data_IF_939704491735
#
_entry.id   IF_939704491735
#
_cell.length_a   1.000
_cell.length_b   1.000
_cell.length_c   1.000
_cell.angle_alpha   90.00
_cell.angle_beta   90.00
_cell.angle_gamma   90.00
#
_symmetry.space_group_name_H-M   'P 1'
#
loop_
_entity.id
_entity.type
_entity.pdbx_description
1 polymer ?
#
# COMPACT_ATOMS: atom_id res chain seq x y z
N UNK A 1 14.13 0.40 -23.67
CA UNK A 1 13.90 -1.07 -22.98
C UNK A 1 15.75 -1.33 -22.62
N UNK A 2 16.43 -1.17 -23.57
CA UNK A 2 17.80 -1.80 -23.57
C UNK A 2 18.04 -0.63 -22.08
N UNK A 3 18.17 -0.01 -21.82
CA UNK A 3 18.93 1.08 -20.80
C UNK A 3 18.40 0.43 -19.37
N UNK A 4 17.20 -0.12 -19.44
CA UNK A 4 16.62 -0.15 -17.96
C UNK A 4 17.04 -1.80 -17.32
N UNK A 5 16.95 -2.68 -18.81
CA UNK A 5 17.60 -4.01 -18.49
C UNK A 5 18.82 -3.86 -18.14
N UNK A 6 19.67 -2.84 -18.55
CA UNK A 6 21.37 -3.05 -18.03
C UNK A 6 21.49 -2.21 -16.65
N UNK A 7 20.46 -1.45 -15.87
CA UNK A 7 20.11 -0.89 -15.16
C UNK A 7 19.80 -2.15 -13.44
N UNK A 8 19.44 -2.90 -14.07
CA UNK A 8 18.37 -4.30 -13.71
C UNK A 8 19.32 -5.14 -13.43
N UNK A 9 20.29 -5.74 -14.25
CA UNK A 9 21.24 -6.65 -14.32
C UNK A 9 22.56 -5.86 -13.24
N UNK A 10 22.84 -4.47 -13.18
CA UNK A 10 24.07 -3.92 -12.77
C UNK A 10 23.64 -4.06 -11.32
N UNK A 11 22.10 -3.81 -10.53
CA UNK A 11 21.80 -3.97 -9.58
C UNK A 11 21.72 -5.44 -8.74
N UNK A 12 21.22 -6.30 -9.81
CA UNK A 12 21.51 -7.84 -9.29
C UNK A 12 22.84 -8.31 -9.05
N UNK A 13 23.70 -7.89 -9.74
CA UNK A 13 24.87 -8.26 -9.96
C UNK A 13 25.96 -7.79 -8.73
N UNK A 14 25.62 -6.05 -8.09
CA UNK A 14 25.73 -5.52 -7.35
C UNK A 14 25.83 -6.26 -5.58
N UNK A 15 24.10 -6.38 -5.54
CA UNK A 15 23.68 -7.11 -4.36
C UNK A 15 24.17 -8.25 -4.23
N UNK A 16 24.50 -9.34 -5.12
CA UNK A 16 24.83 -10.53 -5.34
C UNK A 16 26.54 -10.74 -4.60
N UNK A 17 27.10 -9.83 -4.80
CA UNK A 17 28.58 -9.57 -4.76
C UNK A 17 28.44 -9.04 -3.40
N UNK A 18 27.64 -8.18 -3.07
CA UNK A 18 27.31 -7.97 -1.29
C UNK A 18 27.10 -8.79 -0.47
N UNK A 19 25.80 -9.12 -0.81
CA UNK A 19 26.00 -10.90 -0.24
C UNK A 19 26.90 -11.75 -0.12
N UNK A 20 27.62 -12.69 -0.83
CA UNK A 20 28.61 -13.13 -1.18
C UNK A 20 30.20 -12.84 -0.14
N UNK A 21 30.13 -11.05 0.22
CA UNK A 21 30.94 -10.82 0.87
C UNK A 21 30.95 -10.37 2.23
N UNK A 22 29.26 -10.19 2.63
CA UNK A 22 28.42 -10.34 4.16
C UNK A 22 28.86 -11.98 4.69
N UNK A 23 28.84 -12.77 3.67
CA UNK A 23 29.13 -14.11 4.00
C UNK A 23 30.65 -14.72 3.93
N UNK A 24 31.34 -13.59 3.62
CA UNK A 24 32.94 -13.62 3.26
C UNK A 24 33.31 -15.58 2.61
N UNK A 25 32.72 -15.19 1.81
CA UNK A 25 32.81 -16.30 0.79
C UNK A 25 33.34 -15.57 -0.81
N UNK A 26 34.62 -16.39 -0.96
CA UNK A 26 35.47 -16.23 -2.39
C UNK A 26 34.60 -16.49 -3.53
N UNK A 27 35.09 -15.79 -4.95
CA UNK A 27 34.19 -16.29 -6.42
C UNK A 27 33.65 -17.23 -6.35
N UNK A 28 34.74 -18.18 -6.47
CA UNK A 28 34.85 -19.70 -6.66
C UNK A 28 34.12 -20.27 -5.50
N UNK A 29 33.32 -20.05 -4.48
CA UNK A 29 33.02 -20.80 -3.39
C UNK A 29 31.81 -20.77 -3.79
N UNK A 30 31.27 -19.41 -4.13
CA UNK A 30 29.73 -19.00 -5.21
C UNK A 30 29.60 -19.63 -6.40
N UNK A 31 30.29 -19.36 -7.17
CA UNK A 31 30.66 -20.20 -8.13
C UNK A 31 30.17 -21.72 -8.51
N UNK A 32 31.15 -22.42 -7.59
CA UNK A 32 30.47 -23.79 -7.28
C UNK A 32 29.22 -23.84 -6.84
N UNK A 33 28.68 -23.59 -5.96
CA UNK A 33 27.30 -23.41 -5.44
C UNK A 33 26.17 -23.01 -6.03
N UNK A 34 26.62 -22.23 -7.21
CA UNK A 34 25.68 -21.59 -9.20
C UNK A 34 25.70 -22.66 -9.64
N UNK A 35 26.81 -23.60 -9.74
CA UNK A 35 27.28 -24.45 -10.79
C UNK A 35 27.56 -23.34 -12.07
N UNK A 36 28.78 -22.60 -11.75
CA UNK A 36 28.75 -21.91 -12.74
C UNK A 36 30.63 -21.95 -12.63
N UNK A 37 31.60 -21.39 -13.32
CA UNK A 37 32.95 -20.88 -13.59
C UNK A 37 33.31 -19.65 -12.61
N UNK A 38 34.00 -19.92 -11.84
CA UNK A 38 34.45 -18.19 -11.20
C UNK A 38 34.75 -17.00 -12.13
N UNK A 39 35.35 -17.42 -13.12
CA UNK A 39 35.38 -16.30 -14.24
C UNK A 39 33.78 -15.88 -14.52
N UNK A 40 32.99 -17.09 -14.92
CA UNK A 40 31.44 -16.77 -14.86
C UNK A 40 30.93 -15.67 -13.95
N UNK A 41 31.00 -15.97 -12.91
CA UNK A 41 30.75 -15.24 -11.56
C UNK A 41 31.71 -13.89 -11.41
N UNK A 42 32.99 -13.55 -11.87
CA UNK A 42 33.54 -12.25 -12.19
C UNK A 42 32.85 -11.59 -12.89
N UNK A 43 32.46 -11.70 -14.20
CA UNK A 43 31.87 -11.84 -15.14
C UNK A 43 30.49 -10.89 -14.86
N UNK A 44 29.75 -11.58 -14.11
CA UNK A 44 28.24 -11.42 -13.56
C UNK A 44 28.10 -9.95 -13.01
N UNK A 45 29.81 -10.17 -11.30
CA UNK A 45 29.81 -9.45 -11.00
C UNK A 45 30.23 -7.69 -11.28
N UNK A 46 30.94 -7.86 -12.45
CA UNK A 46 31.16 -6.92 -13.14
C UNK A 46 29.83 -6.17 -14.32
N UNK A 47 28.85 -6.70 -14.09
CA UNK A 47 27.68 -6.05 -14.72
C UNK A 47 28.01 -7.06 -16.49
N UNK A 48 28.41 -7.52 -16.51
CA UNK A 48 28.98 -8.22 -17.98
C UNK A 48 28.77 -9.77 -18.03
N UNK A 49 27.71 -10.05 -17.25
CA UNK A 49 26.90 -11.28 -17.30
C UNK A 49 25.49 -11.00 -16.92
N UNK A 50 24.82 -12.10 -16.68
CA UNK A 50 23.41 -12.20 -16.11
C UNK A 50 23.48 -13.94 -15.65
N UNK A 51 23.01 -13.89 -13.89
CA UNK A 51 22.33 -15.03 -13.79
C UNK A 51 21.02 -15.63 -15.09
N UNK A 52 21.40 -17.18 -15.05
CA UNK A 52 19.62 -17.82 -15.85
C UNK A 52 18.72 -17.43 -14.37
N UNK A 53 17.93 -17.78 -14.65
CA UNK A 53 16.50 -18.31 -13.71
C UNK A 53 16.93 -19.12 -12.67
N UNK A 54 17.50 -20.35 -13.19
CA UNK A 54 17.70 -21.18 -11.99
C UNK A 54 18.58 -20.93 -11.41
N UNK A 55 19.90 -20.01 -11.65
CA UNK A 55 20.93 -20.18 -10.83
C UNK A 55 20.51 -18.80 -9.96
N UNK A 56 19.52 -17.57 -10.72
CA UNK A 56 19.19 -16.64 -9.77
C UNK A 56 18.24 -17.52 -9.04
N UNK A 57 17.16 -18.32 -8.63
CA UNK A 57 16.41 -19.20 -7.60
C UNK A 57 17.53 -19.74 -6.48
N UNK A 58 18.84 -20.28 -7.43
CA UNK A 58 19.55 -20.93 -6.01
C UNK A 58 20.11 -19.86 -5.26
N UNK A 59 20.51 -18.88 -6.07
CA UNK A 59 21.03 -17.66 -5.19
C UNK A 59 20.08 -17.55 -3.79
N UNK A 60 19.47 -16.90 -4.12
CA UNK A 60 18.46 -16.66 -3.48
C UNK A 60 17.54 -17.44 -2.12
N UNK A 61 17.95 -19.33 -2.45
CA UNK A 61 17.66 -19.96 -1.62
C UNK A 61 19.08 -20.04 -1.18
N UNK A 62 20.52 -20.14 -1.29
CA UNK A 62 21.53 -19.69 -0.66
C UNK A 62 22.11 -19.15 0.14
N UNK A 63 21.18 -17.94 -0.12
CA UNK A 63 21.67 -16.68 0.74
C UNK A 63 20.22 -16.56 1.91
N UNK A 64 19.33 -17.45 1.55
CA UNK A 64 18.18 -17.42 1.92
C UNK A 64 16.97 -16.09 2.24
N UNK A 65 17.07 -15.68 1.12
CA UNK A 65 16.77 -13.90 0.45
C UNK A 65 15.78 -14.28 -0.12
N UNK A 66 14.65 -12.83 -0.08
CA UNK A 66 13.70 -12.58 -1.02
C UNK A 66 14.03 -12.06 -2.11
N UNK A 67 13.09 -12.15 -3.40
CA UNK A 67 13.30 -11.70 -4.65
C UNK A 67 13.23 -9.77 -4.24
N UNK A 68 12.96 -9.15 -3.46
CA UNK A 68 12.62 -7.79 -3.07
C UNK A 68 14.52 -7.53 -2.88
N UNK A 69 14.87 -8.50 -2.54
CA UNK A 69 16.59 -7.97 -1.71
C UNK A 69 17.11 -7.17 -3.10
N UNK A 70 17.06 -8.02 -4.05
CA UNK A 70 17.54 -7.43 -5.76
C UNK A 70 17.13 -6.47 -6.52
N UNK A 71 15.30 -5.57 -5.94
CA UNK A 71 15.23 -4.77 -6.68
C UNK A 71 15.84 -3.51 -6.19
N UNK A 72 15.91 -2.73 -7.41
CA UNK A 72 16.30 -1.12 -6.84
C UNK A 72 15.24 -0.64 -5.71
N UNK A 73 16.15 0.40 -4.90
CA UNK A 73 14.87 0.70 -3.50
C UNK A 73 14.06 1.88 -4.36
N UNK A 74 12.43 1.05 -4.81
CA UNK A 74 11.29 1.79 -5.31
C UNK A 74 11.15 2.58 -4.41
N UNK A 75 10.54 4.08 -4.75
CA UNK A 75 10.15 5.03 -3.80
C UNK A 75 8.68 4.23 -3.06
N UNK A 76 8.43 4.49 -1.79
CA UNK A 76 7.51 4.07 -0.95
C UNK A 76 5.89 4.24 -1.41
N UNK A 77 5.92 5.46 -1.93
CA UNK A 77 5.03 6.08 -2.55
C UNK A 77 4.12 4.91 -3.65
N UNK A 78 5.21 5.04 -5.11
CA UNK A 78 4.95 4.15 -5.93
C UNK A 78 4.65 2.62 -5.77
N UNK A 79 5.38 2.21 -4.41
CA UNK A 79 5.19 0.53 -3.87
C UNK A 79 3.87 0.47 -3.74
N UNK A 80 3.45 1.30 -3.02
CA UNK A 80 1.93 1.20 -2.47
C UNK A 80 0.84 1.78 -3.26
N UNK A 81 1.22 2.44 -4.12
CA UNK A 81 0.35 2.67 -5.36
C UNK A 81 -0.26 1.62 -5.92
N UNK A 82 0.93 0.88 -6.44
CA UNK A 82 0.71 -0.43 -7.27
C UNK A 82 0.31 -1.61 -6.54
N UNK A 83 0.65 -1.63 -5.12
CA UNK A 83 -0.05 -2.60 -4.12
C UNK A 83 -1.35 -2.37 -3.83
N UNK A 84 -2.01 -1.38 -3.78
CA UNK A 84 -3.45 -0.24 -3.45
C UNK A 84 -4.10 -0.52 -5.52
N UNK A 85 -3.49 -0.27 -6.78
CA UNK A 85 -4.24 -0.98 -7.93
C UNK A 85 -4.30 -2.36 -7.83
N UNK A 86 -3.20 -3.09 -7.70
CA UNK A 86 -3.51 -4.63 -7.23
C UNK A 86 -4.71 -4.83 -6.10
N UNK A 87 -5.02 -4.10 -5.28
CA UNK A 87 -6.02 -4.56 -4.26
C UNK A 87 -7.31 -4.09 -4.56
N UNK A 88 -7.17 -3.38 -5.66
CA UNK A 88 -8.88 -3.03 -6.66
C UNK A 88 -8.99 -2.05 -6.66
N UNK A 89 -7.99 -1.04 -6.34
CA UNK A 89 -7.95 0.94 -6.60
C UNK A 89 -7.52 0.47 -8.10
N UNK A 90 -8.10 0.31 -8.82
CA UNK A 90 -7.72 -0.04 -10.50
C UNK A 90 -7.53 1.38 -11.26
N UNK A 91 -8.52 2.26 -10.83
CA UNK A 91 -7.89 3.60 -11.33
C UNK A 91 -6.84 4.40 -10.80
N UNK A 92 -5.95 3.82 -10.33
CA UNK A 92 -4.49 4.15 -9.95
C UNK A 92 -3.20 3.66 -10.82
N UNK A 93 -2.89 4.41 -11.33
CA UNK A 93 -1.95 4.52 -12.60
C UNK A 93 -0.52 3.23 -11.90
N UNK A 94 -0.79 2.05 -12.60
CA UNK A 94 0.78 1.78 -11.82
C UNK A 94 1.66 2.10 -12.56
N UNK A 95 2.74 1.90 -11.67
CA UNK A 95 4.44 2.54 -12.01
C UNK A 95 5.00 1.42 -12.55
N UNK A 96 5.23 1.33 -13.86
CA UNK A 96 5.84 0.41 -14.47
C UNK A 96 7.39 -0.12 -14.14
N UNK A 97 7.89 0.76 -13.10
CA UNK A 97 9.34 0.59 -12.71
C UNK A 97 9.56 0.09 -11.80
N UNK A 98 8.60 -0.50 -11.03
CA UNK A 98 8.54 -0.80 -9.62
C UNK A 98 8.06 -2.43 -9.45
N UNK A 99 8.93 -2.84 -8.98
CA UNK A 99 8.32 -4.30 -8.44
C UNK A 99 7.56 -4.56 -7.15
N UNK A 100 6.76 -5.64 -7.51
CA UNK A 100 5.61 -6.33 -6.72
C UNK A 100 6.89 -6.74 -5.40
N UNK A 101 5.82 -5.68 -4.16
CA UNK A 101 6.70 -6.63 -2.79
C UNK A 101 5.76 -7.43 -2.34
N UNK A 102 6.44 -8.51 -1.56
CA UNK A 102 5.64 -9.59 -0.84
C UNK A 102 5.03 -9.28 0.57
N UNK A 103 5.64 -8.03 1.05
CA UNK A 103 5.12 -6.65 2.25
C UNK A 103 3.63 -6.78 1.98
N UNK A 104 3.65 -6.21 0.72
CA UNK A 104 2.31 -5.07 0.44
C UNK A 104 1.21 -6.31 -0.86
N UNK A 105 1.34 -7.73 -0.15
CA UNK A 105 0.82 -8.81 -0.81
C UNK A 105 -1.14 -8.88 -0.08
N UNK A 106 -1.22 -8.65 1.02
CA UNK A 106 -2.20 -8.89 2.06
C UNK A 106 -3.17 -6.66 1.88
N UNK A 107 -4.19 -6.96 1.45
CA UNK A 107 -5.11 -6.07 1.97
C UNK A 107 -5.11 -4.99 2.88
N UNK A 108 -5.18 -5.99 4.16
CA UNK A 108 -4.99 -5.25 5.59
C UNK A 108 -3.74 -4.82 5.53
N UNK A 109 -2.51 -5.25 5.04
CA UNK A 109 -1.09 -4.56 5.01
C UNK A 109 -1.02 -2.95 4.70
N UNK A 110 -1.76 -3.16 3.04
CA UNK A 110 -1.85 -2.11 2.25
C UNK A 110 -2.54 -1.45 3.19
N UNK A 111 -3.67 -1.24 3.68
CA UNK A 111 -4.72 -0.75 4.52
C UNK A 111 -3.78 0.18 5.57
N UNK A 112 -3.55 -0.49 6.16
CA UNK A 112 -2.50 -0.44 7.10
C UNK A 112 -1.09 0.85 7.07
N UNK A 113 -0.81 0.73 6.35
CA UNK A 113 0.57 1.27 5.94
C UNK A 113 -0.26 2.97 4.78
N UNK A 114 -1.35 2.91 4.20
CA UNK A 114 -1.73 3.72 3.80
C UNK A 114 -2.17 4.94 4.72
N UNK A 115 -2.81 4.45 5.78
CA UNK A 115 -3.37 4.95 7.15
C UNK A 115 -2.25 5.59 8.13
N UNK A 116 -1.03 4.63 8.12
CA UNK A 116 0.24 5.01 9.21
C UNK A 116 1.04 6.24 7.71
N UNK A 117 1.03 6.21 6.79
CA UNK A 117 1.94 7.19 6.01
C UNK A 117 1.34 8.62 5.52
N UNK A 118 -0.08 8.14 5.01
CA UNK A 118 -0.86 9.57 4.64
C UNK A 118 -0.39 10.60 4.10
N UNK A 119 0.82 10.12 2.90
CA UNK A 119 1.44 10.92 2.33
C UNK A 119 0.57 11.42 0.72
N UNK A 120 -0.73 10.98 0.72
CA UNK A 120 -1.61 10.84 -0.79
C UNK A 120 -2.67 11.04 -0.47
N UNK A 121 -3.55 11.98 -0.31
CA UNK A 121 -4.71 11.67 -0.47
C UNK A 121 -5.56 11.57 -1.34
N UNK A 122 -5.05 10.89 -2.38
CA UNK A 122 -5.55 9.85 -3.88
C UNK A 122 -5.24 8.49 -3.12
N UNK A 123 -3.80 8.11 -2.14
CA UNK A 123 -4.06 7.14 -2.03
C UNK A 123 -4.94 6.60 -0.91
N UNK A 124 -5.27 7.62 -0.26
CA UNK A 124 -6.08 7.29 1.37
C UNK A 124 -7.49 6.93 0.73
N UNK A 125 -8.28 8.02 -0.22
CA UNK A 125 -9.52 7.65 -0.95
C UNK A 125 -9.20 6.12 -1.57
N UNK A 126 -8.76 5.88 -2.21
CA UNK A 126 -8.89 4.67 -3.04
C UNK A 126 -8.89 3.33 -1.93
N UNK A 127 -8.40 3.62 -0.28
CA UNK A 127 -9.15 2.65 0.11
C UNK A 127 -10.36 2.24 0.18
N UNK A 128 -11.45 2.95 -0.38
CA UNK A 128 -12.71 3.03 -0.79
C UNK A 128 -13.18 1.48 -1.57
N UNK A 129 -12.14 1.80 -2.64
CA UNK A 129 -12.31 0.20 -3.76
C UNK A 129 -11.63 -0.79 -2.98
N UNK A 130 -10.72 -0.32 -2.50
CA UNK A 130 -10.14 -1.73 -1.86
C UNK A 130 -10.81 -2.42 -0.46
N UNK A 131 -11.49 -1.38 0.37
CA UNK A 131 -12.16 -2.38 1.02
C UNK A 131 -13.48 -3.02 0.19
N UNK A 132 -13.84 -2.52 -0.53
CA UNK A 132 -15.25 -2.69 -1.45
C UNK A 132 -14.78 -4.05 -2.01
N UNK A 133 -13.58 -4.31 -2.94
CA UNK A 133 -13.11 -5.75 -3.65
C UNK A 133 -12.44 -6.56 -2.60
N UNK A 134 -11.95 -6.30 -1.58
CA UNK A 134 -11.73 -7.45 -0.26
C UNK A 134 -12.55 -7.62 0.48
N UNK A 135 -14.15 -6.93 0.52
CA UNK A 135 -14.67 -7.16 1.94
C UNK A 135 -14.75 -8.99 2.00
N UNK A 136 -14.87 -9.42 1.60
CA UNK A 136 -14.98 -10.70 1.67
C UNK A 136 -13.90 -11.87 2.53
N UNK A 137 -12.49 -11.12 2.29
CA UNK A 137 -11.24 -12.06 3.11
C UNK A 137 -10.78 -10.79 4.03
N UNK A 138 -11.54 -9.55 4.48
CA UNK A 138 -11.10 -8.83 5.67
C UNK A 138 -11.67 -9.32 6.96
N UNK A 139 -10.87 -9.60 7.88
CA UNK A 139 -11.17 -9.48 8.86
C UNK A 139 -11.02 -8.29 9.71
N UNK A 140 -12.15 -7.70 9.94
CA UNK A 140 -12.36 -6.16 11.08
C UNK A 140 -11.89 -6.37 12.12
N UNK A 141 -12.39 -6.96 12.61
CA UNK A 141 -11.68 -7.76 14.06
C UNK A 141 -9.97 -7.46 14.01
N UNK A 142 -9.05 -8.00 13.65
CA UNK A 142 -7.76 -8.03 13.62
C UNK A 142 -7.51 -6.74 13.35
N UNK A 143 -8.18 -6.21 11.50
CA UNK A 143 -7.46 -5.13 11.35
C UNK A 143 -7.40 -3.86 12.16
N UNK A 144 -9.14 -3.64 13.60
CA UNK A 144 -8.69 -2.48 14.14
C UNK A 144 -7.64 -2.95 15.22
N UNK A 145 -7.59 -4.48 15.71
CA UNK A 145 -6.47 -4.57 16.87
C UNK A 145 -5.56 -4.32 16.38
N UNK A 146 -4.79 -4.64 14.99
CA UNK A 146 -3.72 -4.13 14.41
C UNK A 146 -3.47 -2.90 14.53
N UNK A 147 -4.16 -1.82 13.70
CA UNK A 147 -4.38 -0.31 13.76
C UNK A 147 -4.35 0.59 15.17
N UNK A 148 -5.05 -0.40 16.31
CA UNK A 148 -5.01 0.15 17.54
C UNK A 148 -3.65 -0.20 18.05
N UNK A 149 -3.17 -1.01 18.45
CA UNK A 149 -1.63 -0.91 18.81
C UNK A 149 -0.52 -0.09 18.05
N UNK A 150 -1.16 0.51 16.88
CA UNK A 150 -0.41 2.03 16.79
C UNK A 150 -0.87 3.08 16.55
N UNK A 151 -1.83 3.08 17.50
CA UNK A 151 -2.49 4.95 17.68
C UNK A 151 -3.38 4.98 16.42
N UNK A 152 -3.68 4.35 15.36
CA UNK A 152 -4.22 4.42 13.91
C UNK A 152 -5.87 3.90 13.88
N UNK A 153 -6.30 3.76 15.12
CA UNK A 153 -8.37 3.58 15.27
C UNK A 153 -8.91 4.33 14.83
N UNK A 154 -8.67 6.09 15.31
CA UNK A 154 -9.41 7.22 14.48
C UNK A 154 -9.40 7.18 12.96
N UNK A 155 -8.02 7.18 12.50
CA UNK A 155 -7.81 7.25 10.76
C UNK A 155 -8.49 5.92 10.07
N UNK A 156 -8.77 4.91 10.41
CA UNK A 156 -9.55 4.02 10.27
C UNK A 156 -10.66 3.91 10.31
N UNK A 157 -11.27 4.25 11.26
CA UNK A 157 -12.78 4.46 11.49
C UNK A 157 -13.16 5.20 10.97
N UNK A 158 -12.69 6.76 9.95
CA UNK A 158 -12.56 8.30 9.82
C UNK A 158 -13.25 7.17 8.24
N UNK A 159 -11.81 6.26 7.61
CA UNK A 159 -11.40 6.27 6.64
C UNK A 159 -12.96 5.27 5.92
N UNK A 160 -13.34 4.16 7.26
CA UNK A 160 -14.67 3.23 6.96
C UNK A 160 -15.81 4.31 6.77
N UNK A 161 -16.06 5.33 7.57
CA UNK A 161 -16.73 6.27 7.66
C UNK A 161 -17.04 7.05 6.39
N UNK A 162 -16.44 7.48 5.61
CA UNK A 162 -16.07 8.10 4.78
C UNK A 162 -16.49 7.17 3.58
N UNK A 163 -16.09 5.93 3.68
CA UNK A 163 -16.38 5.00 2.59
C UNK A 163 -17.46 4.58 2.53
N UNK A 164 -18.42 3.92 4.03
CA UNK A 164 -19.94 4.15 3.75
C UNK A 164 -20.62 5.06 3.49
N UNK A 165 -20.32 6.80 3.46
CA UNK A 165 -20.89 7.52 3.19
C UNK A 165 -20.56 7.70 1.57
N UNK A 166 -19.38 7.43 1.05
CA UNK A 166 -19.26 7.44 -0.70
C UNK A 166 -20.35 5.84 -1.18
N UNK A 167 -20.74 4.98 -0.74
CA UNK A 167 -21.29 3.67 -0.90
C UNK A 167 -22.73 4.15 -0.91
N UNK A 168 -23.67 4.75 0.10
CA UNK A 168 -24.78 5.01 0.06
C UNK A 168 -24.97 6.38 -1.05
N UNK A 169 -23.96 7.18 -1.38
CA UNK A 169 -24.28 7.83 -2.43
C UNK A 169 -24.36 7.09 -3.96
N UNK A 170 -23.39 6.06 -4.10
CA UNK A 170 -23.86 5.42 -4.73
C UNK A 170 -24.38 4.56 -4.84
N UNK A 171 -25.09 3.84 -4.17
CA UNK A 171 -26.42 2.97 -4.09
C UNK A 171 -27.36 3.73 -4.38
N UNK A 172 -27.54 5.09 -3.95
CA UNK A 172 -28.46 6.22 -5.12
C UNK A 172 -28.65 5.99 -6.03
N UNK A 173 -27.64 6.17 -6.99
CA UNK A 173 -27.72 6.05 -8.44
C UNK A 173 -28.06 4.70 -8.91
N UNK A 174 -28.29 4.50 -10.43
CA UNK A 174 -28.82 3.43 -10.95
C UNK A 174 -27.61 2.36 -11.03
N UNK A 175 -27.07 1.53 -10.76
CA UNK A 175 -26.23 0.40 -10.74
C UNK A 175 -26.58 -0.84 -11.20
N UNK A 176 -25.51 -1.22 -12.49
CA UNK A 176 -25.75 -2.74 -12.31
C UNK A 176 -25.88 -3.94 -11.03
N UNK A 177 -26.65 -5.23 -11.22
CA UNK A 177 -26.87 -5.44 -10.28
C UNK A 177 -25.66 -6.41 -9.34
N UNK A 178 -25.08 -6.90 -10.33
CA UNK A 178 -23.35 -7.04 -9.52
C UNK A 178 -22.57 -5.32 -8.49
N UNK A 179 -22.75 -4.57 -9.18
CA UNK A 179 -22.45 -4.02 -8.07
C UNK A 179 -23.38 -3.55 -7.07
N UNK A 180 -24.81 -3.46 -7.20
CA UNK A 180 -25.57 -2.84 -5.98
C UNK A 180 -25.13 -4.00 -4.98
N UNK A 181 -25.66 -5.41 -5.28
CA UNK A 181 -25.37 -6.77 -4.69
C UNK A 181 -23.49 -6.02 -3.21
N UNK A 182 -22.72 -5.96 -4.55
CA UNK A 182 -21.48 -5.84 -3.56
C UNK A 182 -21.19 -4.89 -2.68
N UNK A 183 -21.96 -3.59 -3.15
CA UNK A 183 -21.86 -2.00 -2.47
C UNK A 183 -22.67 -2.06 -1.51
N UNK A 184 -23.85 -2.82 -1.22
CA UNK A 184 -24.59 -3.49 -0.13
C UNK A 184 -24.60 -3.44 0.76
N UNK A 185 -23.45 -5.19 0.38
CA UNK A 185 -22.70 -6.16 1.29
C UNK A 185 -21.78 -5.35 1.79
N UNK A 186 -21.08 -4.40 1.52
CA UNK A 186 -19.75 -3.70 1.71
C UNK A 186 -20.14 -3.22 3.06
N UNK A 187 -21.51 -1.67 2.13
CA UNK A 187 -21.84 -0.95 3.73
C UNK A 187 -21.95 -1.79 4.48
N UNK A 188 -23.26 -2.75 4.70
CA UNK A 188 -23.77 -3.36 6.00
C UNK A 188 -22.25 -3.94 6.90
N UNK A 189 -21.35 -4.30 6.07
CA UNK A 189 -19.69 -4.82 7.19
C UNK A 189 -19.43 -3.98 7.55
N UNK A 190 -19.15 -3.04 6.80
CA UNK A 190 -18.30 -1.54 7.17
C UNK A 190 -19.57 -0.95 8.48
N UNK A 191 -21.00 -0.81 8.46
CA UNK A 191 -21.48 -0.01 9.33
C UNK A 191 -21.59 -1.03 10.88
N UNK A 192 -21.02 -2.23 10.51
CA UNK A 192 -21.63 -3.32 11.55
C UNK A 192 -20.29 -3.10 12.27
N UNK A 193 -18.59 -3.14 11.56
CA UNK A 193 -17.65 -2.43 12.27
C UNK A 193 -17.46 -1.69 12.76
N UNK A 194 -18.21 -0.57 12.10
CA UNK A 194 -18.09 1.12 12.80
C UNK A 194 -18.83 1.14 14.46
N UNK A 195 -19.57 0.60 14.22
CA UNK A 195 -20.89 0.02 15.59
C UNK A 195 -19.78 -0.62 16.59
N UNK A 196 -18.98 -1.52 16.48
CA UNK A 196 -18.17 -2.26 17.30
C UNK A 196 -16.78 -1.32 17.92
N UNK A 197 -16.37 -0.15 17.02
CA UNK A 197 -15.55 -0.01 17.93
C UNK A 197 -15.61 1.23 18.61
N UNK A 198 -16.74 1.78 18.74
CA UNK A 198 -16.96 3.31 19.32
C UNK A 198 -17.04 4.26 19.04
N UNK A 199 -17.43 5.30 18.42
CA UNK A 199 -16.75 6.83 18.62
C UNK A 199 -16.00 7.33 18.90
N UNK A 200 -14.43 8.08 18.95
CA UNK A 200 -13.32 8.43 19.88
C UNK A 200 -13.68 8.94 21.14
N UNK A 201 -13.58 8.70 21.92
CA UNK A 201 -13.97 8.96 23.17
C UNK A 201 -13.60 10.46 23.67
N UNK A 202 -14.49 11.49 23.54
CA UNK A 202 -14.52 12.85 23.95
C UNK A 202 -13.39 12.93 25.63
N UNK A 203 -12.32 12.95 25.58
CA UNK A 203 -11.85 13.33 26.63
C UNK A 203 -11.03 15.04 26.00
N UNK A 204 -11.19 15.75 27.36
CA UNK A 204 -11.27 17.11 27.00
C UNK A 204 -9.53 17.43 26.30
N UNK A 205 -8.68 16.88 26.05
CA UNK A 205 -7.08 16.99 25.70
C UNK A 205 -6.73 16.01 24.82
N UNK A 206 -7.59 15.79 23.83
CA UNK A 206 -7.46 14.94 22.64
C UNK A 206 -6.77 16.06 21.03
N UNK A 207 -6.31 15.42 20.89
CA UNK A 207 -5.48 16.51 20.18
C UNK A 207 -5.98 15.86 18.56
N UNK A 208 -6.47 16.68 17.74
CA UNK A 208 -6.59 16.37 16.16
C UNK A 208 -5.51 16.05 15.68
N UNK A 209 -5.77 14.37 15.19
CA UNK A 209 -4.73 13.61 14.49
C UNK A 209 -4.76 15.17 12.77
N UNK A 210 -3.41 15.46 12.35
CA UNK A 210 -3.21 16.12 11.63
C UNK A 210 -2.60 14.89 10.42
N UNK A 211 -3.79 14.32 9.51
CA UNK A 211 -3.50 13.62 8.36
C UNK A 211 -2.88 14.28 7.02
N UNK A 212 -2.90 15.30 6.83
CA UNK A 212 -2.61 16.35 5.37
C UNK A 212 -1.52 16.49 6.02
N UNK A 213 -0.39 16.10 5.29
CA UNK A 213 0.80 16.49 5.10
C UNK A 213 1.87 17.68 4.63
N UNK A 214 0.52 18.43 4.21
CA UNK A 214 0.74 20.05 3.32
C UNK A 214 -0.47 20.72 4.25
N UNK A 215 -0.29 20.80 5.82
CA UNK A 215 -0.74 21.35 7.17
C UNK A 215 0.71 21.67 7.75
N UNK A 216 1.61 22.59 7.09
CA UNK A 216 3.13 23.20 7.25
C UNK A 216 2.91 24.23 8.66
N UNK A 217 1.11 24.71 8.83
CA UNK A 217 1.38 26.10 9.51
C UNK A 217 0.30 25.71 10.51
N UNK A 218 0.07 26.03 11.76
CA UNK A 218 -0.86 26.64 12.40
C UNK A 218 -1.69 27.43 11.97
N UNK A 219 -1.87 28.64 11.20
CA UNK A 219 -3.01 29.26 10.54
C UNK A 219 -3.69 28.22 9.42
N UNK A 220 -2.76 27.19 8.96
CA UNK A 220 -3.67 26.13 7.88
C UNK A 220 -4.08 25.11 8.23
N UNK A 221 -3.64 24.64 9.97
CA UNK A 221 -4.73 23.89 10.53
C UNK A 221 -6.08 24.36 10.92
N UNK A 222 -5.97 26.01 10.79
CA UNK A 222 -7.27 26.19 11.75
C UNK A 222 -8.00 26.68 10.55
N UNK A 223 -7.59 26.95 9.59
CA UNK A 223 -8.55 26.91 8.32
C UNK A 223 -9.12 25.78 7.58
N UNK A 224 -8.02 24.41 7.71
CA UNK A 224 -8.51 23.50 7.42
C UNK A 224 -9.48 22.79 8.43
N UNK A 225 -9.67 23.23 9.87
CA UNK A 225 -10.47 22.75 10.96
C UNK A 225 -11.81 23.58 10.36
N UNK A 226 -11.56 24.92 10.10
CA UNK A 226 -13.14 25.10 9.78
C UNK A 226 -13.50 24.78 8.72
N UNK A 227 -13.12 24.22 7.36
CA UNK A 227 -13.79 23.76 6.28
C UNK A 227 -14.10 22.02 6.14
N UNK A 228 -13.21 21.36 7.23
CA UNK A 228 -13.35 19.74 7.19
C UNK A 228 -14.82 19.20 7.26
N UNK A 229 -15.31 18.67 6.88
CA UNK A 229 -16.31 17.66 7.12
C UNK A 229 -16.98 17.24 8.30
N UNK A 230 -17.87 16.51 8.32
CA UNK A 230 -18.47 16.39 9.61
C UNK A 230 -17.96 15.14 10.21
N UNK A 231 -18.06 14.37 8.90
CA UNK A 231 -17.15 13.36 9.68
C UNK A 231 -15.86 12.99 10.54
N UNK A 232 -14.85 14.23 9.00
CA UNK A 232 -13.42 14.57 9.77
C UNK A 232 -13.83 15.07 10.91
N UNK A 233 -14.42 15.91 11.97
CA UNK A 233 -14.93 16.95 13.09
C UNK A 233 -15.45 15.37 13.88
N UNK A 234 -15.77 14.40 13.81
CA UNK A 234 -16.45 14.11 14.49
C UNK A 234 -15.14 12.47 15.02
N UNK A 235 -13.90 12.34 13.64
CA UNK A 235 -13.28 11.73 14.20
C UNK A 235 -12.13 12.62 14.82
N UNK A 236 -12.32 13.61 15.00
CA UNK A 236 -10.89 14.61 15.31
C UNK A 236 -10.26 14.20 14.03
N UNK A 237 -10.09 14.15 12.95
CA UNK A 237 -8.88 14.10 11.82
C UNK A 237 -8.93 16.10 11.27
N UNK A 238 -7.96 16.62 11.38
CA UNK A 238 -7.74 17.24 10.64
C UNK A 238 -6.79 17.28 8.77
N UNK A 239 -7.70 17.13 8.00
CA UNK A 239 -7.27 16.90 6.28
C UNK A 239 -8.34 17.71 5.37
N UNK A 240 -8.04 18.61 4.15
CA UNK A 240 -8.66 18.41 2.78
C UNK A 240 -9.56 17.60 2.46
N UNK A 241 -9.31 16.37 2.76
CA UNK A 241 -9.59 15.08 2.27
C UNK A 241 -11.56 15.16 2.67
N UNK A 242 -12.03 15.18 1.23
CA UNK A 242 -13.85 15.19 1.39
C UNK A 242 -14.54 13.91 1.16
N UNK A 243 -15.41 13.42 1.80
CA UNK A 243 -16.21 12.54 1.18
C UNK A 243 -16.14 12.09 -0.18
N UNK A 244 -16.87 13.42 -0.79
CA UNK A 244 -17.09 13.58 -2.32
C UNK A 244 -15.51 12.60 -2.88
N UNK A 245 -14.42 12.89 -2.36
CA UNK A 245 -13.23 11.74 -2.94
C UNK A 245 -13.53 10.63 -2.96
N UNK A 246 -13.75 9.91 -1.76
CA UNK A 246 -13.91 8.50 -1.59
C UNK A 246 -15.02 7.80 -2.31
N UNK A 247 -16.18 8.86 -2.68
CA UNK A 247 -16.93 8.69 -4.23
C UNK A 247 -16.58 8.86 -5.58
N UNK A 248 -15.90 9.61 -5.67
CA UNK A 248 -15.16 9.45 -7.08
C UNK A 248 -14.25 8.49 -7.34
N UNK A 249 -13.14 8.23 -5.98
CA UNK A 249 -12.13 6.97 -6.34
C UNK A 249 -13.36 5.40 -6.39
N UNK A 250 -14.59 5.32 -5.72
CA UNK A 250 -15.53 4.55 -6.20
C UNK A 250 -15.88 4.34 -7.32
N UNK A 251 -16.69 5.63 -8.04
CA UNK A 251 -16.84 5.92 -9.46
C UNK A 251 -15.95 5.43 -10.66
N UNK A 252 -14.67 6.15 -10.38
CA UNK A 252 -13.23 5.56 -11.15
C UNK A 252 -12.81 4.22 -10.89
N UNK A 253 -12.62 4.06 -9.97
CA UNK A 253 -12.45 2.34 -10.06
C UNK A 253 -13.69 1.33 -10.82
N UNK A 254 -14.79 1.35 -10.62
CA UNK A 254 -15.56 0.75 -11.23
C UNK A 254 -15.57 1.23 -12.98
N UNK A 255 -15.11 2.55 -13.29
CA UNK A 255 -15.45 2.36 -14.74
C UNK A 255 -14.39 1.95 -15.00
N UNK A 256 -12.95 1.19 -14.36
CA UNK A 256 -11.77 0.51 -15.22
C UNK A 256 -11.58 -0.57 -15.51
N UNK A 257 -13.56 -1.10 -14.78
CA UNK A 257 -13.28 -2.80 -14.71
C UNK A 257 -14.58 -3.10 -16.17
#
# INVERSE_FOLDING_TARGET
MIALTQSLRGAIAQRARRLRQERRWTQAALADRLGLSQNRLSEIERGQGSFTAEQFLTLLRTFNVQIDTFAPPAQAASELQNALARAGATHLAEARDVLPTERLREALTVIREVLASAQSPRQVTALAPVLVNNIDGLNFAKLYADVHSVGLTGRLGWAVENTVRALAGELAKELPPRWRIRYSRTKVALEQSLSAVGRPGGGPAAVDDILDPGIASLETLLLIKAERSAISRRWRIATRIQPEEFQQALEAARGSL
#
